data_IF_743331600401
#
_entry.id   IF_743331600401
#
_cell.length_a   1.000
_cell.length_b   1.000
_cell.length_c   1.000
_cell.angle_alpha   90.00
_cell.angle_beta   90.00
_cell.angle_gamma   90.00
#
_symmetry.space_group_name_H-M   'P 1'
#
loop_
_entity.id
_entity.type
_entity.pdbx_description
1 polymer ?
#
# COMPACT_ATOMS: atom_id res chain seq x y z
N UNK A 1 1.98 6.06 13.54
CA UNK A 1 1.36 5.25 12.40
C UNK A 1 -0.48 5.31 12.18
N UNK A 2 -1.06 5.76 11.14
CA UNK A 2 -2.42 5.71 11.15
C UNK A 2 -2.53 4.34 10.29
N UNK A 3 -3.25 3.40 11.07
CA UNK A 3 -3.61 1.88 10.41
C UNK A 3 -5.12 2.13 9.92
N UNK A 4 -5.91 2.85 10.41
CA UNK A 4 -7.52 2.81 9.49
C UNK A 4 -7.65 3.91 9.13
N UNK A 5 -8.20 3.73 7.46
CA UNK A 5 -8.89 4.94 6.80
C UNK A 5 -10.04 5.29 6.52
N UNK A 6 -10.55 6.60 6.72
CA UNK A 6 -12.16 6.55 6.50
C UNK A 6 -12.77 5.85 4.96
N UNK A 7 -12.14 5.72 4.23
CA UNK A 7 -12.55 5.34 2.80
C UNK A 7 -11.26 4.99 2.10
N UNK A 8 -11.32 4.53 0.56
CA UNK A 8 -10.43 4.24 0.21
C UNK A 8 -9.56 5.57 -0.75
N UNK A 9 -9.88 6.58 -0.91
CA UNK A 9 -9.37 7.19 -0.93
C UNK A 9 -7.93 7.97 -0.32
N UNK A 10 -8.14 7.86 0.85
CA UNK A 10 -7.37 8.53 2.12
C UNK A 10 -6.55 7.19 2.48
N UNK A 11 -6.76 5.49 1.78
CA UNK A 11 -6.29 4.75 2.15
C UNK A 11 -5.23 4.70 1.22
N UNK A 12 -5.79 5.19 -0.37
CA UNK A 12 -4.26 5.38 -1.53
C UNK A 12 -3.66 6.30 -1.73
N UNK A 13 -4.58 7.82 -0.91
CA UNK A 13 -3.12 8.54 -0.76
C UNK A 13 -1.87 8.42 0.42
N UNK A 14 -2.69 7.40 1.39
CA UNK A 14 -1.63 7.44 2.61
C UNK A 14 -0.61 6.51 1.76
N UNK A 15 -1.15 5.29 1.41
CA UNK A 15 -0.53 4.32 0.65
C UNK A 15 1.15 4.81 -0.21
N UNK A 16 0.43 5.34 -1.56
CA UNK A 16 1.21 6.96 -2.49
C UNK A 16 2.37 7.23 -1.67
N UNK A 17 1.97 8.03 -0.53
CA UNK A 17 2.62 8.74 0.33
C UNK A 17 4.18 8.44 1.20
N UNK A 18 3.26 6.90 0.96
CA UNK A 18 4.43 6.07 2.21
C UNK A 18 5.54 5.76 1.17
N UNK A 19 5.43 5.56 0.06
CA UNK A 19 5.99 4.84 -1.29
C UNK A 19 6.64 6.07 -2.29
N UNK A 20 6.02 6.87 -1.50
CA UNK A 20 7.18 8.31 -2.05
C UNK A 20 8.39 8.71 -1.35
N UNK A 21 7.87 8.35 -0.23
CA UNK A 21 8.81 9.11 1.09
C UNK A 21 9.77 7.32 0.64
N UNK A 22 9.58 6.23 0.58
CA UNK A 22 10.68 5.56 0.47
C UNK A 22 11.14 5.94 -1.07
N UNK A 23 10.95 5.90 -2.64
CA UNK A 23 11.90 6.86 -3.58
C UNK A 23 12.60 8.09 -3.16
N UNK A 24 12.00 8.77 -2.06
CA UNK A 24 12.82 9.88 -1.91
C UNK A 24 14.44 9.56 -0.77
N UNK A 25 14.26 8.07 -0.14
CA UNK A 25 14.96 7.46 0.88
C UNK A 25 14.87 7.76 2.28
N UNK A 26 13.40 8.54 2.19
CA UNK A 26 13.10 8.68 4.07
C UNK A 26 13.07 7.51 4.50
N UNK A 27 12.77 6.37 4.27
CA UNK A 27 12.33 5.36 4.49
C UNK A 27 13.44 3.94 4.38
N UNK A 28 13.55 2.75 4.66
CA UNK A 28 14.35 1.74 4.72
C UNK A 28 13.63 0.59 3.83
N UNK A 29 13.90 -0.03 3.30
CA UNK A 29 12.92 -1.28 2.86
C UNK A 29 12.09 -1.85 3.98
N UNK A 30 12.91 -2.28 5.01
CA UNK A 30 12.21 -3.46 6.08
C UNK A 30 10.60 -2.79 6.33
N UNK A 31 11.41 -1.55 6.62
CA UNK A 31 10.29 -0.30 7.47
C UNK A 31 9.40 -0.04 6.69
N UNK A 32 9.10 -0.12 5.71
CA UNK A 32 8.18 0.26 4.24
C UNK A 32 7.12 -0.91 4.37
N UNK A 33 7.83 -2.18 3.90
CA UNK A 33 7.44 -3.80 4.01
C UNK A 33 6.61 -3.41 5.29
N UNK A 34 6.80 -3.54 6.39
CA UNK A 34 6.18 -3.77 7.25
C UNK A 34 4.96 -2.61 7.55
N UNK A 35 4.97 -1.74 7.15
CA UNK A 35 4.19 -0.40 7.10
C UNK A 35 2.83 -0.76 6.44
N UNK A 36 3.38 -0.90 4.85
CA UNK A 36 2.56 -1.44 4.19
C UNK A 36 1.41 -2.98 3.96
N UNK A 37 1.94 -3.72 5.06
CA UNK A 37 1.42 -4.78 5.02
C UNK A 37 0.36 -4.93 6.35
N UNK A 38 0.76 -4.20 7.45
CA UNK A 38 -0.07 -3.68 8.37
C UNK A 38 -1.14 -2.61 7.84
N UNK A 39 -0.68 -1.71 7.48
CA UNK A 39 -1.96 -0.96 6.84
C UNK A 39 -3.02 -1.54 5.76
N UNK A 40 -2.54 -2.05 5.12
CA UNK A 40 -3.55 -2.82 3.77
C UNK A 40 -4.37 -3.96 4.84
N UNK A 41 -3.49 -5.27 5.43
CA UNK A 41 -3.92 -5.55 6.35
C UNK A 41 -5.45 -5.51 7.28
N UNK A 42 -5.09 -3.68 8.22
CA UNK A 42 -5.82 -3.40 8.27
C UNK A 42 -7.35 -2.68 7.99
N UNK A 43 -7.34 -2.36 6.24
CA UNK A 43 -8.34 -2.07 5.42
C UNK A 43 -8.43 -3.15 4.22
N UNK A 44 -8.25 -3.93 4.67
CA UNK A 44 -8.68 -5.42 2.77
C UNK A 44 -10.10 -4.91 2.38
N UNK A 45 -11.04 -4.95 3.05
CA UNK A 45 -11.91 -4.09 2.11
C UNK A 45 -12.35 -3.43 1.44
N UNK A 46 -11.37 -2.42 2.03
CA UNK A 46 -11.45 -0.75 1.12
C UNK A 46 -10.09 -1.30 0.21
N UNK A 47 -9.39 -2.08 0.13
CA UNK A 47 -7.99 -2.19 -0.94
C UNK A 47 -8.23 -3.00 -1.61
N UNK A 48 -8.83 -4.26 -1.43
CA UNK A 48 -9.53 -5.21 -2.39
C UNK A 48 -10.74 -5.16 -2.92
N UNK A 49 -11.21 -5.76 -3.67
CA UNK A 49 -12.17 -5.74 -4.86
C UNK A 49 -12.50 -6.72 -5.76
N UNK A 50 -13.34 -7.54 -5.46
CA UNK A 50 -13.28 -9.30 -5.88
C UNK A 50 -11.77 -9.75 -6.67
N UNK A 51 -10.96 -9.82 -5.31
CA UNK A 51 -10.18 -10.59 -5.00
C UNK A 51 -8.29 -10.01 -5.34
N UNK A 52 -9.12 -8.39 -6.46
CA UNK A 52 -7.86 -7.85 -6.49
C UNK A 52 -7.86 -6.18 -5.89
N UNK A 53 -6.80 -5.70 -6.31
CA UNK A 53 -6.38 -4.14 -5.68
C UNK A 53 -7.93 -3.52 -6.19
N UNK A 54 -8.59 -3.00 -5.55
CA UNK A 54 -9.86 -1.93 -6.29
C UNK A 54 -8.96 -0.79 -6.79
N UNK A 55 -10.06 -0.19 -8.02
CA UNK A 55 -9.95 0.81 -9.18
C UNK A 55 -8.91 1.83 -8.24
N UNK A 56 -9.62 2.25 -6.88
CA UNK A 56 -9.20 3.67 -6.53
C UNK A 56 -7.17 3.85 -6.17
N UNK A 57 -7.09 2.87 -5.32
CA UNK A 57 -5.44 2.45 -5.24
C UNK A 57 -4.58 2.41 -6.62
N UNK A 58 -5.43 1.71 -7.32
CA UNK A 58 -4.31 1.57 -8.85
C UNK A 58 -4.70 2.84 -9.75
N UNK A 59 -5.61 3.31 -9.11
CA UNK A 59 -5.26 4.94 -10.27
C UNK A 59 -4.42 5.75 -9.56
N UNK A 60 -4.62 5.80 -8.29
CA UNK A 60 -3.61 6.76 -7.50
C UNK A 60 -2.48 6.44 -7.30
N UNK A 61 -2.26 5.49 -7.47
CA UNK A 61 -0.98 5.01 -6.91
C UNK A 61 0.26 5.01 -8.29
N UNK A 62 -0.73 4.97 -9.77
CA UNK A 62 -0.06 4.46 -10.84
C UNK A 62 1.11 3.10 -10.89
N UNK A 63 1.21 3.50 -11.94
CA UNK A 63 2.12 2.11 -12.61
C UNK A 63 3.24 1.88 -11.13
N UNK A 64 4.11 2.76 -11.76
CA UNK A 64 4.99 2.24 -10.57
C UNK A 64 4.96 2.32 -9.06
N UNK A 65 4.61 3.12 -8.35
CA UNK A 65 4.21 2.59 -7.31
C UNK A 65 3.11 1.18 -6.90
N UNK A 66 2.35 0.74 -7.71
CA UNK A 66 1.53 -0.04 -7.53
C UNK A 66 2.66 -1.20 -7.44
N UNK A 67 3.25 -1.21 -8.45
CA UNK A 67 4.71 -2.16 -8.89
C UNK A 67 5.43 -2.39 -7.24
N UNK A 68 5.92 -1.76 -6.80
CA UNK A 68 6.32 -1.39 -5.57
C UNK A 68 5.69 -2.29 -4.75
N UNK A 69 4.41 -1.75 -4.25
CA UNK A 69 2.94 -2.44 -3.31
C UNK A 69 2.90 -3.94 -3.61
N UNK A 70 2.88 -4.02 -5.14
CA UNK A 70 2.91 -5.50 -5.43
C UNK A 70 3.58 -6.50 -5.06
N UNK A 71 5.08 -5.92 -4.96
CA UNK A 71 6.17 -6.71 -5.05
C UNK A 71 6.25 -7.18 -3.26
N UNK A 72 5.80 -5.68 -2.39
CA UNK A 72 5.52 -6.24 -0.69
C UNK A 72 4.82 -7.46 -0.29
N UNK A 73 3.54 -6.96 -1.21
CA UNK A 73 2.67 -7.80 -0.82
C UNK A 73 2.78 -9.10 -1.24
N UNK A 74 3.36 -9.67 -2.28
CA UNK A 74 3.88 -11.17 -2.79
C UNK A 74 4.96 -11.30 -2.20
N UNK A 75 6.23 -10.59 -1.19
CA UNK A 75 7.01 -11.20 -1.02
C UNK A 75 6.70 -11.66 0.47
N UNK A 76 5.50 -11.01 1.42
CA UNK A 76 4.47 -11.36 2.22
C UNK A 76 3.67 -12.49 2.71
N UNK A 77 3.74 -13.21 1.55
CA UNK A 77 2.76 -14.59 1.01
C UNK A 77 3.33 -15.65 0.60
N UNK A 78 4.65 -15.55 0.49
CA UNK A 78 5.68 -16.51 0.73
C UNK A 78 6.20 -16.77 1.88
N UNK A 79 6.53 -15.85 2.86
CA UNK A 79 6.61 -15.83 4.28
C UNK A 79 6.10 -16.62 5.46
#
# INVERSE_FOLDING_TARGET
MRLYYKNQEELSYALRDYIDDYFEGNIEDEALEEKIFKVVECNKVKFYKDNEIAKKPKQILGKTRLNVLEQILMKKREE
#
